data_IF_317307190449
#
_entry.id   IF_317307190449
#
_cell.length_a   1.000
_cell.length_b   1.000
_cell.length_c   1.000
_cell.angle_alpha   90.00
_cell.angle_beta   90.00
_cell.angle_gamma   90.00
#
_symmetry.space_group_name_H-M   'P 1'
#
loop_
_entity.id
_entity.type
_entity.pdbx_description
1 polymer ?
#
# COMPACT_ATOMS: atom_id res chain seq x y z
N UNK A 1 -18.54 12.04 -26.15
CA UNK A 1 -18.05 11.46 -26.30
C UNK A 1 -17.52 11.19 -26.17
N UNK A 2 -18.34 11.57 -25.99
CA UNK A 2 -17.94 10.83 -26.16
C UNK A 2 -16.99 10.58 -25.90
N UNK A 3 -17.57 10.62 -25.01
CA UNK A 3 -16.83 10.29 -25.14
C UNK A 3 -17.10 10.10 -25.13
N UNK A 4 -17.50 10.38 -24.39
CA UNK A 4 -17.41 9.76 -24.22
C UNK A 4 -16.87 9.45 -24.47
N UNK A 5 -17.77 9.73 -24.39
CA UNK A 5 -17.10 9.21 -24.02
C UNK A 5 -16.69 9.14 -23.69
N UNK A 6 -17.45 9.58 -24.09
CA UNK A 6 -17.37 9.18 -23.34
C UNK A 6 -16.69 9.28 -23.37
N UNK A 7 -16.87 9.28 -22.78
CA UNK A 7 -16.93 8.91 -22.52
C UNK A 7 -16.69 9.29 -22.10
N UNK A 8 -17.05 9.62 -21.78
CA UNK A 8 -16.55 9.42 -21.53
C UNK A 8 -16.42 9.44 -21.77
N UNK A 9 -17.25 9.54 -21.45
CA UNK A 9 -17.17 9.03 -21.57
C UNK A 9 -16.55 9.28 -21.15
N UNK A 10 -16.81 9.98 -20.63
CA UNK A 10 -16.90 9.88 -20.44
C UNK A 10 -16.63 10.10 -20.63
N UNK A 11 -16.91 10.36 -19.93
CA UNK A 11 -16.44 10.21 -19.77
C UNK A 11 -16.79 10.48 -19.17
N UNK A 12 -17.10 10.70 -19.34
CA UNK A 12 -17.30 10.74 -19.32
C UNK A 12 -17.49 10.84 -19.22
N UNK A 13 -17.79 11.16 -18.84
CA UNK A 13 -18.03 10.73 -18.88
C UNK A 13 -17.86 11.44 -18.50
N UNK A 14 -18.50 12.33 -18.02
CA UNK A 14 -17.80 12.19 -17.70
C UNK A 14 -18.80 12.69 -17.83
N UNK A 15 -18.99 13.01 -17.16
CA UNK A 15 -19.54 13.37 -16.79
C UNK A 15 -19.85 13.84 -16.13
N UNK A 16 -20.83 14.11 -15.94
CA UNK A 16 -20.73 14.01 -15.66
C UNK A 16 -20.77 14.31 -15.04
N UNK A 17 -21.14 14.59 -15.03
CA UNK A 17 -21.23 14.49 -14.04
C UNK A 17 -21.28 16.22 -13.23
N UNK A 18 -21.88 15.45 -12.28
CA UNK A 18 -22.21 16.34 -11.59
C UNK A 18 -21.71 16.23 -10.14
N UNK A 19 -21.68 16.24 -9.09
CA UNK A 19 -20.66 16.35 -7.77
C UNK A 19 -21.15 15.37 -7.08
N UNK A 20 -22.24 15.02 -7.39
CA UNK A 20 -22.49 13.31 -6.70
C UNK A 20 -21.47 12.05 -6.99
N UNK A 21 -21.58 12.28 -8.71
CA UNK A 21 -20.38 11.08 -9.01
C UNK A 21 -19.05 11.27 -8.90
N UNK A 22 -18.78 11.87 -7.80
CA UNK A 22 -17.35 12.06 -7.85
C UNK A 22 -17.14 10.76 -6.40
N UNK A 23 -18.14 10.71 -5.85
CA UNK A 23 -18.07 9.64 -4.75
C UNK A 23 -17.68 8.69 -5.27
N UNK A 24 -18.28 8.27 -6.12
CA UNK A 24 -18.44 6.96 -6.86
C UNK A 24 -17.56 6.86 -8.12
N UNK A 25 -16.66 7.82 -8.81
CA UNK A 25 -15.70 7.77 -9.53
C UNK A 25 -15.09 7.54 -9.47
N UNK A 26 -14.34 6.48 -9.76
CA UNK A 26 -12.48 6.21 -9.34
C UNK A 26 -12.07 7.02 -10.80
N UNK A 27 -10.61 7.84 -10.81
CA UNK A 27 -10.06 7.99 -11.83
C UNK A 27 -9.30 7.25 -12.15
N UNK A 28 -8.79 7.01 -13.57
CA UNK A 28 -7.55 6.59 -14.39
C UNK A 28 -6.33 5.77 -13.14
N UNK A 29 -5.95 6.91 -12.94
CA UNK A 29 -4.47 7.07 -12.51
C UNK A 29 -5.05 6.35 -10.38
N UNK A 30 -6.41 6.75 -10.47
CA UNK A 30 -6.53 5.94 -9.15
C UNK A 30 -6.56 4.34 -9.20
N UNK A 31 -6.85 4.31 -10.44
CA UNK A 31 -7.03 2.85 -10.73
C UNK A 31 -5.97 2.23 -11.14
N UNK A 32 -5.12 2.81 -11.29
CA UNK A 32 -3.81 2.29 -11.88
C UNK A 32 -2.75 2.32 -10.16
N UNK A 33 -2.60 3.37 -9.59
CA UNK A 33 -2.22 2.92 -8.45
C UNK A 33 -2.93 1.55 -7.19
N UNK A 34 -4.06 1.75 -7.64
CA UNK A 34 -4.83 0.73 -6.59
C UNK A 34 -4.19 -0.73 -7.73
N UNK A 35 -4.15 -0.86 -8.73
CA UNK A 35 -2.97 -2.26 -9.24
C UNK A 35 -2.14 -2.12 -9.20
N UNK A 36 -1.25 -1.21 -8.92
CA UNK A 36 -0.24 -1.35 -8.53
C UNK A 36 0.35 -1.65 -6.96
N UNK A 37 -0.16 -0.96 -6.06
CA UNK A 37 -0.53 -0.99 -4.49
C UNK A 37 -1.14 -2.64 -4.50
N UNK A 38 -1.75 -3.22 -4.98
CA UNK A 38 -1.84 -4.74 -5.08
C UNK A 38 -1.00 -5.62 -5.66
N UNK A 39 -0.89 -5.32 -5.99
CA UNK A 39 1.04 -5.96 -6.90
C UNK A 39 2.10 -6.19 -6.11
N UNK A 40 2.30 -5.11 -5.47
CA UNK A 40 3.30 -4.64 -4.67
C UNK A 40 2.85 -5.56 -3.49
N UNK A 41 1.33 -5.63 -3.05
CA UNK A 41 1.55 -5.98 -1.32
C UNK A 41 1.46 -7.44 -1.73
N UNK A 42 0.98 -7.96 -2.70
CA UNK A 42 0.90 -9.32 -3.05
C UNK A 42 1.89 -10.67 -2.87
N UNK A 43 3.31 -9.31 -3.26
CA UNK A 43 4.43 -10.08 -3.86
C UNK A 43 5.34 -9.48 -2.76
N UNK A 44 5.41 -8.70 -2.23
CA UNK A 44 6.15 -8.21 -0.95
C UNK A 44 5.73 -8.15 0.48
N UNK A 45 6.27 -8.96 1.98
CA UNK A 45 5.47 -8.28 3.09
C UNK A 45 5.96 -7.12 3.42
N UNK A 46 5.74 -6.14 2.75
CA UNK A 46 5.08 -4.64 2.71
C UNK A 46 4.50 -3.94 4.05
N UNK A 47 4.87 -3.25 4.36
CA UNK A 47 4.27 -2.62 5.50
C UNK A 47 3.13 -1.37 4.65
N UNK A 48 1.79 -0.89 5.32
CA UNK A 48 1.15 0.00 4.45
C UNK A 48 1.82 1.39 4.19
N UNK A 49 2.96 1.82 5.28
CA UNK A 49 3.63 3.20 5.57
C UNK A 49 4.37 3.00 4.14
N UNK A 50 5.45 1.38 3.83
CA UNK A 50 6.04 1.30 2.53
C UNK A 50 5.46 1.16 1.52
N UNK A 51 4.11 0.83 1.38
CA UNK A 51 3.45 0.76 -0.10
C UNK A 51 3.39 2.62 -0.44
N UNK A 52 2.95 2.88 0.68
CA UNK A 52 3.01 4.34 0.24
C UNK A 52 4.04 5.00 -0.36
N UNK A 53 5.02 5.04 0.68
CA UNK A 53 6.29 5.47 -0.50
C UNK A 53 7.08 5.27 -1.58
N UNK A 54 6.32 3.93 -1.90
CA UNK A 54 6.74 3.34 -3.31
C UNK A 54 5.64 3.58 -3.88
N UNK A 55 5.00 3.89 -4.04
CA UNK A 55 4.06 4.42 -5.15
C UNK A 55 4.18 6.16 -5.33
N UNK A 56 4.61 6.68 -4.25
CA UNK A 56 5.12 8.72 -4.42
C UNK A 56 6.24 8.27 -4.59
N UNK A 57 7.36 7.60 -4.54
CA UNK A 57 8.83 7.70 -4.95
C UNK A 57 8.84 8.18 -6.06
N UNK A 58 10.05 8.59 -6.51
CA UNK A 58 10.73 9.90 -7.68
C UNK A 58 10.88 8.67 -8.09
N UNK A 59 11.68 7.83 -7.65
CA UNK A 59 12.64 6.38 -8.28
C UNK A 59 11.44 5.35 -8.18
N UNK A 60 10.20 5.11 -7.81
CA UNK A 60 8.81 4.56 -7.89
C UNK A 60 8.43 4.93 -8.62
N UNK A 61 6.74 4.51 -8.40
CA UNK A 61 5.68 4.97 -9.46
C UNK A 61 5.39 6.55 -9.22
N UNK A 62 5.81 6.95 -8.57
CA UNK A 62 5.67 8.95 -8.81
C UNK A 62 4.05 9.72 -8.86
N UNK A 63 3.43 8.69 -8.13
CA UNK A 63 1.87 8.95 -8.14
C UNK A 63 2.11 10.03 -7.25
N UNK A 64 0.84 11.04 -7.44
CA UNK A 64 0.69 12.36 -6.06
C UNK A 64 0.59 11.69 -4.88
N UNK A 65 0.57 12.37 -3.92
CA UNK A 65 0.24 11.88 -2.79
C UNK A 65 -1.12 11.49 -2.39
N UNK A 66 -1.84 12.32 -2.56
CA UNK A 66 -3.12 11.92 -2.61
C UNK A 66 -4.00 10.82 -3.28
N UNK A 67 -3.33 10.43 -4.51
CA UNK A 67 -3.71 8.81 -5.41
C UNK A 67 -3.44 7.59 -4.74
N UNK A 68 -2.07 8.15 -4.16
CA UNK A 68 -1.34 6.94 -3.33
C UNK A 68 -1.99 6.94 -1.84
N UNK A 69 -2.17 7.41 -1.42
CA UNK A 69 -2.96 7.62 -0.09
C UNK A 69 -4.51 6.77 -0.34
N UNK A 70 -5.13 7.04 -1.67
CA UNK A 70 -6.47 6.42 -2.05
C UNK A 70 -6.08 5.34 -1.92
N UNK A 71 -4.75 4.90 -2.66
CA UNK A 71 -4.70 3.40 -3.53
C UNK A 71 -4.75 2.78 -1.71
N UNK A 72 -3.64 2.89 -0.95
CA UNK A 72 -3.46 1.95 -0.04
C UNK A 72 -4.59 2.06 0.95
N UNK A 73 -5.68 3.14 0.77
CA UNK A 73 -5.91 3.19 2.02
C UNK A 73 -7.85 2.10 1.35
N UNK A 74 -7.69 1.75 -0.52
CA UNK A 74 -8.50 1.03 -0.76
C UNK A 74 -8.40 -0.34 -1.09
N UNK A 75 -7.21 -0.56 -0.69
CA UNK A 75 -6.99 -2.10 -0.98
C UNK A 75 -7.08 -2.98 0.30
N UNK A 76 -7.15 -4.59 0.51
CA UNK A 76 -7.09 -5.44 1.64
C UNK A 76 -5.63 -5.84 1.60
N UNK A 77 -5.12 -5.76 2.78
CA UNK A 77 -3.85 -6.31 2.68
C UNK A 77 -3.89 -6.63 4.07
N UNK A 78 -3.24 -8.03 4.75
CA UNK A 78 -3.48 -8.49 5.92
C UNK A 78 -1.40 -7.58 6.32
N UNK A 79 -1.47 -6.65 7.01
CA UNK A 79 -0.20 -6.38 7.55
C UNK A 79 0.70 -7.32 8.36
N UNK A 80 -0.51 -7.53 9.59
CA UNK A 80 0.47 -8.20 10.46
C UNK A 80 1.16 -9.60 9.65
N UNK A 81 0.51 -10.15 8.71
CA UNK A 81 0.38 -11.56 8.47
C UNK A 81 2.37 -10.80 7.67
N UNK A 82 2.15 -9.87 6.82
CA UNK A 82 3.38 -9.34 6.11
C UNK A 82 4.71 -9.06 7.36
N UNK A 83 4.22 -8.47 8.59
CA UNK A 83 5.10 -8.21 9.61
C UNK A 83 6.06 -9.36 9.36
N UNK A 84 5.17 -10.45 9.96
CA UNK A 84 5.47 -11.80 10.60
C UNK A 84 6.43 -12.34 8.95
N UNK A 85 6.04 -12.54 8.05
CA UNK A 85 6.62 -12.85 6.99
C UNK A 85 8.28 -12.05 6.56
N UNK A 86 8.35 -10.89 7.08
CA UNK A 86 9.36 -10.00 7.25
C UNK A 86 10.34 -10.60 7.95
N UNK A 87 9.67 -10.37 9.42
CA UNK A 87 10.41 -11.17 10.85
C UNK A 87 10.97 -12.66 10.40
N UNK A 88 10.57 -13.44 9.98
CA UNK A 88 11.13 -14.69 9.96
C UNK A 88 12.37 -14.48 9.07
N UNK A 89 11.56 -13.55 7.58
CA UNK A 89 13.45 -13.11 6.84
C UNK A 89 14.66 -13.16 7.71
N UNK A 90 14.40 -12.18 8.69
CA UNK A 90 15.17 -11.61 9.42
C UNK A 90 15.80 -12.24 10.24
N UNK A 91 15.04 -12.94 10.74
CA UNK A 91 15.93 -14.43 11.90
C UNK A 91 16.29 -15.35 10.91
N UNK A 92 15.85 -15.63 9.78
CA UNK A 92 16.65 -16.47 9.16
C UNK A 92 18.37 -16.17 8.82
N UNK A 93 17.82 -14.73 8.18
CA UNK A 93 19.18 -14.26 7.75
C UNK A 93 20.23 -13.49 8.40
N UNK A 94 20.06 -13.28 8.95
CA UNK A 94 20.91 -12.42 10.50
C UNK A 94 20.93 -12.76 12.22
N UNK A 95 21.66 -12.56 13.25
CA UNK A 95 21.10 -12.54 14.27
C UNK A 95 20.84 -11.62 14.82
N UNK A 96 19.67 -11.68 15.07
CA UNK A 96 19.20 -10.33 15.53
C UNK A 96 17.87 -10.93 16.90
N UNK A 97 18.16 -9.78 17.79
CA UNK A 97 17.21 -10.29 19.26
C UNK A 97 16.18 -9.23 18.95
N UNK A 98 14.83 -10.20 19.65
CA UNK A 98 13.76 -9.49 19.59
C UNK A 98 13.78 -8.42 19.73
N UNK A 99 14.11 -7.50 20.44
CA UNK A 99 13.83 -6.14 20.74
C UNK A 99 14.56 -5.10 19.28
N UNK A 100 15.88 -5.45 18.73
CA UNK A 100 16.12 -4.86 18.01
C UNK A 100 15.61 -5.46 16.28
N UNK A 101 14.75 -6.23 16.33
CA UNK A 101 14.03 -7.17 15.58
C UNK A 101 12.89 -5.75 15.39
N UNK A 102 12.15 -5.73 16.54
CA UNK A 102 11.03 -4.89 16.75
C UNK A 102 11.37 -3.26 16.17
N UNK A 103 12.36 -2.86 16.47
CA UNK A 103 12.42 -1.56 16.62
C UNK A 103 12.78 -1.35 15.18
N UNK A 104 13.58 -2.35 14.34
CA UNK A 104 13.45 -2.24 12.65
C UNK A 104 12.13 -2.47 12.20
N UNK A 105 11.21 -3.31 12.97
CA UNK A 105 9.95 -3.25 12.09
C UNK A 105 8.91 -2.18 12.06
N UNK A 106 9.25 -1.71 13.47
CA UNK A 106 8.63 -0.18 13.47
C UNK A 106 9.35 1.32 13.10
N UNK A 107 10.42 1.15 12.44
CA UNK A 107 11.44 2.60 12.10
C UNK A 107 10.27 2.96 11.27
N UNK A 108 10.31 4.57 10.82
CA UNK A 108 9.87 5.13 9.69
C UNK A 108 11.16 4.70 8.81
N UNK A 109 12.55 5.23 9.15
CA UNK A 109 13.47 4.72 7.95
C UNK A 109 13.97 3.21 8.05
N UNK A 110 13.21 2.32 8.53
CA UNK A 110 13.02 0.72 8.21
C UNK A 110 11.73 0.63 7.85
N UNK A 111 11.33 -1.05 8.52
CA UNK A 111 10.21 -1.47 7.47
C UNK A 111 8.81 -0.78 7.88
N UNK A 112 8.73 0.31 8.76
CA UNK A 112 7.11 1.16 8.84
C UNK A 112 6.07 0.51 9.47
N UNK A 113 6.08 -0.75 9.75
CA UNK A 113 4.75 -1.38 10.35
C UNK A 113 4.62 -0.55 11.43
N UNK A 114 3.22 -0.63 12.23
CA UNK A 114 2.48 -0.44 13.06
C UNK A 114 3.20 -0.94 14.31
N UNK A 115 3.01 -0.02 15.57
CA UNK A 115 3.37 -1.28 17.10
C UNK A 115 2.94 -2.64 16.94
N UNK A 116 1.35 -2.61 16.36
CA UNK A 116 0.77 -3.68 16.70
C UNK A 116 1.09 -4.87 15.94
N UNK A 117 1.67 -4.50 14.64
CA UNK A 117 1.96 -5.50 13.57
C UNK A 117 3.16 -6.34 13.53
N UNK A 118 4.06 -5.10 13.89
CA UNK A 118 5.12 -5.88 14.58
C UNK A 118 5.42 -6.58 15.75
N UNK A 119 4.36 -6.47 16.90
CA UNK A 119 4.50 -6.98 17.91
C UNK A 119 3.79 -8.41 17.74
N UNK A 120 2.79 -8.49 16.67
CA UNK A 120 1.86 -9.66 16.14
C UNK A 120 3.64 -10.69 15.69
N UNK A 121 4.11 -9.70 14.57
CA UNK A 121 5.45 -10.69 14.13
C UNK A 121 5.93 -11.19 15.07
N UNK A 122 6.65 -10.46 16.21
CA UNK A 122 7.71 -10.77 17.02
C UNK A 122 6.69 -11.96 18.00
N UNK A 123 5.45 -11.80 18.50
CA UNK A 123 4.54 -13.21 19.19
C UNK A 123 4.45 -13.85 18.19
N UNK A 124 4.79 -13.98 17.03
CA UNK A 124 4.26 -15.18 16.34
C UNK A 124 5.52 -16.34 15.44
N UNK A 125 7.35 -15.63 15.90
CA UNK A 125 7.88 -16.43 14.97
C UNK A 125 8.16 -17.13 15.07
N UNK A 126 8.13 -18.29 16.13
CA UNK A 126 7.92 -19.67 16.67
C UNK A 126 7.09 -20.63 15.45
N UNK A 127 5.99 -19.92 15.19
CA UNK A 127 5.13 -20.83 14.15
C UNK A 127 5.68 -21.63 13.31
#
# INVERSE_FOLDING_TARGET
QTDKQNSVNLKQNTKNQNANDEEASITSEQNAAIAHAKSYANTLPISKKSLYKQLTSEYGEKYPADVAQYAVDHISVDYKMNALRLAKSYVKNINISNQALYDQLVSENGEGFTPEEAQYAINHLDW
#
